data_IF_630406853182
#
_entry.id   IF_630406853182
#
_cell.length_a   1.000
_cell.length_b   1.000
_cell.length_c   1.000
_cell.angle_alpha   90.00
_cell.angle_beta   90.00
_cell.angle_gamma   90.00
#
_symmetry.space_group_name_H-M   'P 1'
#
loop_
_entity.id
_entity.type
_entity.pdbx_description
1 polymer ?
#
# COMPACT_ATOMS: atom_id res chain seq x y z
N UNK A 1 -9.77 3.74 -7.87
CA UNK A 1 -9.27 5.39 -7.22
C UNK A 1 -10.86 5.75 -7.76
N UNK A 2 -11.09 6.66 -8.57
CA UNK A 2 -12.40 6.88 -8.96
C UNK A 2 -13.72 6.73 -8.90
N UNK A 3 -13.79 5.13 -8.72
CA UNK A 3 -15.36 5.03 -7.61
C UNK A 3 -14.85 4.78 -6.25
N UNK A 4 -13.69 4.93 -5.54
CA UNK A 4 -13.74 5.01 -4.40
C UNK A 4 -13.87 6.48 -3.63
N UNK A 5 -13.45 7.46 -4.66
CA UNK A 5 -13.94 9.00 -4.67
C UNK A 5 -15.53 8.88 -4.74
N UNK A 6 -16.01 8.72 -5.54
CA UNK A 6 -17.54 8.70 -5.68
C UNK A 6 -18.52 8.02 -4.65
N UNK A 7 -18.01 6.91 -4.30
CA UNK A 7 -18.64 6.35 -3.11
C UNK A 7 -18.26 6.92 -1.85
N UNK A 8 -17.67 7.80 -1.52
CA UNK A 8 -16.92 8.13 -0.15
C UNK A 8 -16.14 7.01 0.90
N UNK A 9 -15.28 6.13 -0.22
CA UNK A 9 -14.66 5.31 0.68
C UNK A 9 -13.13 5.61 0.94
N UNK A 10 -12.61 4.79 1.31
CA UNK A 10 -11.06 4.55 1.46
C UNK A 10 -10.71 3.81 0.23
N UNK A 11 -9.57 4.46 -0.57
CA UNK A 11 -9.31 3.93 -1.68
C UNK A 11 -8.25 3.26 -1.47
N UNK A 12 -7.79 1.96 -2.14
CA UNK A 12 -6.89 1.07 -2.01
C UNK A 12 -5.61 1.12 -2.25
N UNK A 13 -5.22 2.10 -3.23
CA UNK A 13 -3.96 2.20 -3.68
C UNK A 13 -3.86 3.56 -3.07
N UNK A 14 -3.73 4.24 -1.83
CA UNK A 14 -3.74 5.54 -1.11
C UNK A 14 -2.02 5.62 -1.45
N UNK A 15 -2.13 7.16 -1.47
CA UNK A 15 -0.81 8.08 -1.16
C UNK A 15 0.00 7.27 0.27
N UNK A 16 -0.38 6.63 1.15
CA UNK A 16 -0.09 6.06 2.50
C UNK A 16 0.29 4.75 2.42
N UNK A 17 -0.23 3.92 1.47
CA UNK A 17 -0.12 3.06 0.90
C UNK A 17 1.41 2.77 -0.01
N UNK A 18 1.07 3.57 -0.88
CA UNK A 18 2.07 3.77 -1.67
C UNK A 18 4.17 4.31 -1.02
N UNK A 19 3.58 4.83 -0.29
CA UNK A 19 4.75 5.57 0.96
C UNK A 19 5.31 4.80 1.45
N UNK A 20 4.72 3.39 2.43
CA UNK A 20 4.89 2.38 3.20
C UNK A 20 5.50 1.42 2.38
N UNK A 21 5.30 1.70 1.24
CA UNK A 21 5.62 0.22 -0.01
C UNK A 21 7.34 1.35 -0.65
N UNK A 22 7.17 1.94 -0.50
CA UNK A 22 8.31 3.02 -0.77
C UNK A 22 9.51 3.05 0.20
N UNK A 23 9.12 2.84 1.45
CA UNK A 23 10.38 3.13 2.57
C UNK A 23 10.53 0.68 2.36
N UNK A 24 9.66 0.32 2.22
CA UNK A 24 9.99 -0.83 2.27
C UNK A 24 11.48 -1.18 1.36
N UNK A 25 11.12 -0.62 0.06
CA UNK A 25 12.08 -0.87 -0.96
C UNK A 25 13.13 -0.41 -1.03
N UNK A 26 13.43 0.86 -0.47
CA UNK A 26 14.46 1.34 -0.03
C UNK A 26 15.58 0.94 0.96
N UNK A 27 14.56 0.34 2.05
CA UNK A 27 15.34 -0.43 3.21
C UNK A 27 15.54 -1.87 2.79
N UNK A 28 14.83 -2.41 1.92
CA UNK A 28 15.98 -3.77 1.36
C UNK A 28 16.71 -3.07 0.53
N UNK A 29 17.40 -2.51 -0.17
CA UNK A 29 18.41 -2.06 -0.75
C UNK A 29 19.17 -1.61 0.02
N UNK A 30 19.30 -0.84 1.30
CA UNK A 30 19.98 -0.45 2.38
C UNK A 30 20.53 -1.66 3.34
N UNK A 31 19.26 -2.39 3.91
CA UNK A 31 20.22 -3.76 4.68
C UNK A 31 20.98 -4.87 3.17
N UNK A 32 20.50 -4.53 1.99
CA UNK A 32 21.67 -5.45 1.01
C UNK A 32 23.18 -4.81 1.43
N UNK A 33 23.34 -3.60 1.18
CA UNK A 33 24.43 -3.01 0.86
C UNK A 33 25.30 -2.85 2.27
N UNK A 34 24.42 -2.08 3.59
CA UNK A 34 25.04 -2.13 4.76
C UNK A 34 25.14 -4.20 5.46
N UNK A 35 24.93 -4.96 5.31
CA UNK A 35 24.93 -6.11 5.63
C UNK A 35 24.34 -6.60 7.08
N UNK A 36 22.67 -5.22 7.53
CA UNK A 36 22.16 -5.36 8.96
C UNK A 36 20.84 -4.74 8.28
N UNK A 37 19.48 -5.31 9.55
CA UNK A 37 19.02 -5.10 9.28
C UNK A 37 18.41 -3.49 9.54
N UNK A 38 17.66 -2.69 8.70
CA UNK A 38 16.48 -1.75 8.76
C UNK A 38 15.49 -2.13 8.57
N UNK A 39 14.98 -0.66 9.83
CA UNK A 39 13.86 -0.56 10.49
C UNK A 39 13.14 0.37 9.50
N UNK A 40 11.45 0.30 9.38
CA UNK A 40 10.87 0.46 8.44
C UNK A 40 9.69 1.21 9.51
N UNK A 41 9.85 2.84 9.79
CA UNK A 41 9.39 3.66 10.55
C UNK A 41 7.41 3.63 9.87
N UNK A 42 7.19 3.92 8.62
CA UNK A 42 5.80 3.80 8.38
C UNK A 42 4.91 2.78 8.68
N UNK A 43 3.52 3.18 8.62
CA UNK A 43 2.78 2.23 8.96
C UNK A 43 1.48 2.47 8.06
N UNK A 44 0.48 1.75 7.84
CA UNK A 44 -0.59 1.92 7.24
C UNK A 44 -1.89 0.63 7.34
N UNK A 45 -2.96 1.33 7.62
CA UNK A 45 -3.68 0.01 8.31
C UNK A 45 -3.90 -0.84 6.75
N UNK A 46 -4.53 -2.00 6.92
CA UNK A 46 -4.34 -2.91 5.82
C UNK A 46 -5.50 -2.56 5.28
N UNK A 47 -5.42 -2.51 3.80
CA UNK A 47 -6.46 -2.49 2.82
C UNK A 47 -7.56 -3.85 2.98
N UNK A 48 -8.87 -3.09 2.72
CA UNK A 48 -10.10 -4.51 2.96
C UNK A 48 -9.21 -5.64 1.81
N UNK A 49 -9.83 -6.53 2.32
CA UNK A 49 -9.82 -7.61 0.63
C UNK A 49 -10.37 -7.47 -0.98
N UNK A 50 -9.86 -7.63 -1.61
CA UNK A 50 -11.17 -7.85 -2.86
C UNK A 50 -12.32 -8.35 -3.10
N UNK A 51 -13.72 -8.10 -2.72
CA UNK A 51 -14.79 -9.22 -2.91
C UNK A 51 -14.20 -10.07 -4.08
N UNK A 52 -14.79 -11.69 -4.18
CA UNK A 52 -14.81 -12.23 -5.07
C UNK A 52 -15.87 -11.70 -6.11
N UNK A 53 -15.15 -11.69 -7.42
CA UNK A 53 -16.09 -11.53 -8.43
C UNK A 53 -16.22 -10.02 -8.86
N UNK A 54 -15.30 -9.19 -7.98
CA UNK A 54 -15.42 -8.00 -8.15
C UNK A 54 -14.89 -7.51 -9.36
N UNK A 55 -15.21 -6.78 -10.21
CA UNK A 55 -15.38 -6.18 -11.82
C UNK A 55 -15.19 -4.89 -11.58
N UNK A 56 -14.15 -3.85 -12.38
CA UNK A 56 -14.29 -2.32 -12.56
C UNK A 56 -14.98 -1.86 -12.20
N UNK A 57 -16.53 -2.00 -12.88
CA UNK A 57 -17.95 -1.77 -13.03
C UNK A 57 -18.50 -2.17 -12.15
N UNK A 58 -18.51 -3.09 -11.02
CA UNK A 58 -18.97 -3.77 -9.80
C UNK A 58 -18.06 -3.37 -8.55
N UNK A 59 -17.13 -2.90 -8.63
CA UNK A 59 -16.59 -2.40 -7.36
C UNK A 59 -16.57 -0.86 -6.97
#
# INVERSE_FOLDING_TARGET
>A
MARAIETNRPHRASGRVAFHILEIMDAITRASREHRVIDVDSTVDRPDVVPFGAAPDTW
#
